data_IF_587411460511
#
_entry.id   IF_587411460511
#
_cell.length_a   1.000
_cell.length_b   1.000
_cell.length_c   1.000
_cell.angle_alpha   90.00
_cell.angle_beta   90.00
_cell.angle_gamma   90.00
#
_symmetry.space_group_name_H-M   'P 1'
#
loop_
_entity.id
_entity.type
_entity.pdbx_description
1 polymer ?
#
# COMPACT_ATOMS: atom_id res chain seq x y z
N UNK A 1 -50.46 -61.03 -3.83
CA UNK A 1 -49.91 -60.24 -4.97
C UNK A 1 -48.65 -59.66 -4.06
N UNK A 2 -47.01 -59.98 -4.24
CA UNK A 2 -46.73 -61.19 -5.43
C UNK A 2 -46.53 -60.37 -6.41
N UNK A 3 -45.41 -60.15 -7.64
CA UNK A 3 -44.38 -60.22 -7.78
C UNK A 3 -43.34 -59.10 -8.67
N UNK A 4 -42.36 -58.78 -9.40
CA UNK A 4 -41.29 -59.75 -8.71
C UNK A 4 -40.27 -58.49 -9.28
N UNK A 5 -39.04 -59.21 -8.90
CA UNK A 5 -37.67 -58.40 -9.54
C UNK A 5 -37.32 -57.96 -10.72
N UNK A 6 -36.40 -57.51 -11.25
CA UNK A 6 -36.10 -57.30 -12.99
C UNK A 6 -34.78 -56.91 -13.40
N UNK A 7 -33.68 -57.42 -12.70
CA UNK A 7 -32.17 -56.42 -13.13
C UNK A 7 -32.35 -57.26 -14.77
N UNK A 8 -31.49 -56.70 -15.82
CA UNK A 8 -31.06 -57.15 -16.54
C UNK A 8 -30.03 -55.98 -16.67
N UNK A 9 -28.78 -56.71 -16.47
CA UNK A 9 -27.03 -56.02 -17.23
C UNK A 9 -27.26 -56.21 -18.46
N UNK A 10 -26.80 -55.30 -19.66
CA UNK A 10 -26.08 -55.50 -20.57
C UNK A 10 -25.18 -54.12 -21.41
N UNK A 11 -23.83 -54.62 -22.44
CA UNK A 11 -23.66 -53.41 -23.21
C UNK A 11 -23.05 -51.90 -22.81
N UNK A 12 -21.77 -52.08 -23.07
CA UNK A 12 -21.55 -51.01 -23.45
C UNK A 12 -21.63 -50.67 -25.02
N UNK A 13 -21.60 -49.30 -25.48
CA UNK A 13 -21.42 -48.53 -26.48
C UNK A 13 -20.89 -47.28 -26.25
N UNK A 14 -19.62 -47.02 -27.49
CA UNK A 14 -18.76 -45.81 -27.09
C UNK A 14 -19.08 -44.95 -28.00
N UNK A 15 -20.00 -43.98 -27.73
CA UNK A 15 -20.40 -42.91 -28.65
C UNK A 15 -19.58 -41.54 -28.37
N UNK A 16 -19.23 -40.90 -29.64
CA UNK A 16 -18.44 -39.33 -29.49
C UNK A 16 -19.73 -38.43 -30.08
N UNK A 17 -19.70 -37.97 -28.75
CA UNK A 17 -20.83 -37.05 -29.09
C UNK A 17 -19.63 -35.43 -29.55
N UNK A 18 -18.92 -35.62 -30.75
CA UNK A 18 -19.06 -33.85 -30.75
C UNK A 18 -18.52 -32.64 -30.10
N UNK A 19 -17.15 -32.46 -30.32
CA UNK A 19 -16.82 -31.41 -29.52
C UNK A 19 -17.43 -30.25 -30.85
N UNK A 20 -18.05 -28.89 -30.13
CA UNK A 20 -18.49 -27.81 -30.81
C UNK A 20 -17.86 -26.94 -29.40
N UNK A 21 -17.37 -26.10 -29.72
CA UNK A 21 -16.88 -25.30 -30.93
C UNK A 21 -17.11 -24.41 -31.38
N UNK A 22 -17.00 -23.52 -30.11
CA UNK A 22 -16.73 -21.77 -29.76
C UNK A 22 -15.61 -20.99 -29.24
N UNK A 23 -15.16 -20.56 -31.00
CA UNK A 23 -14.43 -19.62 -30.46
C UNK A 23 -12.99 -19.74 -29.66
N UNK A 24 -11.86 -20.14 -29.78
CA UNK A 24 -10.71 -19.77 -29.16
C UNK A 24 -10.25 -18.74 -29.69
N UNK A 25 -10.34 -17.77 -28.47
CA UNK A 25 -10.19 -16.72 -28.97
C UNK A 25 -8.35 -16.56 -28.91
N UNK A 26 -7.40 -17.05 -29.35
CA UNK A 26 -5.93 -17.03 -29.19
C UNK A 26 -5.71 -15.36 -29.03
N UNK A 27 -5.21 -15.17 -27.91
CA UNK A 27 -4.79 -14.00 -27.15
C UNK A 27 -3.35 -13.43 -28.27
N UNK A 28 -3.54 -12.15 -28.76
CA UNK A 28 -2.84 -11.65 -30.18
C UNK A 28 -1.52 -11.44 -29.09
N UNK A 29 -0.54 -11.72 -29.31
CA UNK A 29 0.66 -12.29 -28.21
C UNK A 29 1.10 -10.94 -27.43
N UNK A 30 1.78 -11.98 -26.56
CA UNK A 30 2.11 -11.01 -24.79
C UNK A 30 1.72 -11.80 -23.39
N UNK A 31 0.45 -12.70 -23.56
CA UNK A 31 -0.28 -13.22 -22.57
C UNK A 31 0.96 -13.96 -21.75
N UNK A 32 2.04 -14.27 -22.07
CA UNK A 32 3.27 -15.06 -21.67
C UNK A 32 4.64 -14.40 -21.15
N UNK A 33 4.21 -12.84 -21.13
CA UNK A 33 5.31 -12.13 -20.77
C UNK A 33 5.21 -11.39 -19.59
N UNK A 34 6.28 -11.90 -18.79
CA UNK A 34 6.42 -12.20 -17.82
C UNK A 34 7.67 -11.09 -16.47
N UNK A 35 8.60 -10.52 -17.56
CA UNK A 35 9.37 -9.55 -17.49
C UNK A 35 9.19 -7.94 -18.25
N UNK A 36 9.99 -6.98 -17.65
CA UNK A 36 9.91 -5.81 -18.92
C UNK A 36 10.51 -5.95 -20.07
N UNK A 37 11.39 -7.28 -20.29
CA UNK A 37 12.06 -7.41 -21.23
C UNK A 37 11.02 -8.20 -22.05
N UNK A 38 10.54 -9.27 -21.76
CA UNK A 38 9.62 -9.64 -22.23
C UNK A 38 8.52 -8.93 -22.93
N UNK A 39 8.38 -7.69 -22.76
CA UNK A 39 7.05 -6.73 -23.65
C UNK A 39 8.18 -5.17 -24.01
N UNK A 40 9.37 -5.87 -24.21
CA UNK A 40 10.49 -4.73 -24.95
C UNK A 40 10.86 -3.53 -24.11
N UNK A 41 10.61 -3.33 -23.06
CA UNK A 41 10.74 -2.44 -21.74
C UNK A 41 11.96 -2.21 -21.27
N UNK A 42 12.41 -1.17 -20.74
CA UNK A 42 13.76 -1.19 -19.72
C UNK A 42 13.12 0.34 -18.47
N UNK A 43 13.62 0.42 -17.15
CA UNK A 43 13.92 1.69 -16.62
C UNK A 43 14.95 2.27 -17.13
N UNK A 44 15.27 3.59 -17.26
CA UNK A 44 16.81 3.79 -17.35
C UNK A 44 17.47 4.22 -16.14
N UNK A 45 18.35 5.20 -16.21
CA UNK A 45 19.04 5.72 -14.66
C UNK A 45 18.06 6.61 -13.99
N UNK A 46 17.79 7.04 -14.51
CA UNK A 46 16.66 8.01 -14.20
C UNK A 46 15.05 7.63 -13.43
N UNK A 47 15.04 6.29 -13.69
CA UNK A 47 14.30 5.53 -13.44
C UNK A 47 12.60 5.79 -14.37
N UNK A 48 13.12 6.54 -15.69
CA UNK A 48 12.02 6.37 -16.66
C UNK A 48 12.05 5.52 -17.52
N UNK A 49 10.64 5.02 -17.71
CA UNK A 49 10.69 3.64 -18.52
C UNK A 49 10.46 3.98 -20.08
N UNK A 50 11.33 3.18 -20.85
CA UNK A 50 11.82 3.18 -22.00
C UNK A 50 11.91 2.19 -23.12
N UNK A 51 10.54 2.31 -24.03
CA UNK A 51 10.40 1.43 -25.01
C UNK A 51 11.84 1.02 -25.68
N UNK A 52 12.49 -0.33 -25.88
CA UNK A 52 13.65 -0.94 -26.54
C UNK A 52 13.64 -0.64 -27.50
N UNK A 53 12.16 -0.96 -28.64
CA UNK A 53 12.53 -0.55 -29.93
C UNK A 53 12.53 0.59 -31.00
N UNK A 54 12.02 1.46 -29.53
CA UNK A 54 12.45 3.27 -30.55
C UNK A 54 13.65 3.66 -29.65
N UNK A 55 14.00 3.14 -28.14
CA UNK A 55 14.93 3.97 -27.93
C UNK A 55 14.32 5.36 -27.07
N UNK A 56 13.25 5.39 -27.17
CA UNK A 56 12.50 6.55 -26.81
C UNK A 56 12.15 6.55 -25.25
N UNK A 57 11.60 7.53 -24.10
CA UNK A 57 10.57 7.47 -22.98
C UNK A 57 9.50 6.85 -23.12
N UNK A 58 8.45 6.22 -22.76
CA UNK A 58 7.39 5.40 -23.07
C UNK A 58 6.60 6.85 -22.83
N UNK A 59 5.73 7.03 -23.40
CA UNK A 59 4.44 7.89 -23.71
C UNK A 59 3.21 7.11 -23.48
N UNK A 60 2.73 6.71 -22.72
CA UNK A 60 0.87 6.41 -22.80
C UNK A 60 -0.34 7.32 -22.94
N UNK A 61 0.09 7.42 -24.88
CA UNK A 61 -1.01 8.23 -25.43
C UNK A 61 -2.39 7.80 -25.40
N UNK A 62 -3.17 8.24 -24.05
CA UNK A 62 -4.54 7.36 -24.41
C UNK A 62 -5.19 7.77 -25.92
N UNK A 63 -4.70 9.05 -26.18
CA UNK A 63 -6.02 9.44 -27.23
C UNK A 63 -5.03 8.71 -28.91
N UNK A 64 -5.02 8.29 -29.38
CA UNK A 64 -5.02 7.16 -30.89
C UNK A 64 -4.88 6.00 -31.33
N UNK A 65 -5.94 5.08 -30.68
CA UNK A 65 -5.94 3.66 -31.17
C UNK A 65 -7.63 3.32 -31.36
N UNK A 66 -7.67 3.08 -32.47
CA UNK A 66 -9.17 2.47 -32.85
C UNK A 66 -9.55 1.22 -32.38
N UNK A 67 -8.24 0.14 -31.41
CA UNK A 67 -8.40 -1.10 -30.75
C UNK A 67 -8.27 -0.84 -29.35
N UNK A 68 -9.30 -0.25 -28.97
CA UNK A 68 -9.07 0.51 -27.41
C UNK A 68 -8.82 -0.91 -26.24
N UNK A 69 -9.71 -2.32 -26.83
CA UNK A 69 -9.35 -3.24 -26.20
C UNK A 69 -8.04 -3.79 -25.85
N UNK A 70 -7.15 -3.84 -26.71
CA UNK A 70 -5.70 -4.24 -26.91
C UNK A 70 -4.85 -3.37 -26.40
N UNK A 71 -5.03 -2.07 -26.50
CA UNK A 71 -4.38 -1.22 -25.63
C UNK A 71 -4.30 -1.58 -24.17
N UNK A 72 -5.57 -1.28 -23.47
CA UNK A 72 -5.92 -1.19 -22.60
C UNK A 72 -5.30 -2.45 -21.64
N UNK A 73 -5.25 -3.89 -22.29
CA UNK A 73 -4.96 -5.27 -22.21
C UNK A 73 -3.50 -5.24 -21.66
N UNK A 74 -2.73 -4.31 -22.56
CA UNK A 74 -1.36 -4.24 -23.15
C UNK A 74 -0.66 -3.24 -21.58
N UNK A 75 -1.63 -2.52 -20.95
CA UNK A 75 -1.19 -0.88 -19.82
C UNK A 75 -1.83 -2.11 -19.16
N UNK A 76 -2.44 -2.90 -18.64
CA UNK A 76 -3.00 -3.76 -17.34
C UNK A 76 -2.02 -4.89 -17.43
N UNK A 77 -1.31 -5.67 -18.52
CA UNK A 77 -0.11 -6.51 -18.70
C UNK A 77 1.09 -5.22 -17.99
N UNK A 78 1.31 -4.71 -18.69
CA UNK A 78 2.47 -3.78 -18.43
C UNK A 78 2.48 -3.16 -16.66
N UNK A 79 1.18 -3.48 -16.25
CA UNK A 79 1.00 -2.71 -14.59
C UNK A 79 0.85 -3.89 -13.94
N UNK A 80 1.13 -5.66 -14.23
CA UNK A 80 1.26 -6.32 -13.51
C UNK A 80 2.72 -7.17 -13.32
N UNK A 81 3.35 -6.54 -14.85
CA UNK A 81 4.97 -6.75 -14.95
C UNK A 81 5.94 -5.80 -14.21
N UNK A 82 5.70 -4.52 -14.28
CA UNK A 82 6.08 -3.26 -13.23
C UNK A 82 5.50 -3.36 -11.73
N UNK A 83 4.37 -4.55 -11.08
CA UNK A 83 4.47 -4.91 -9.75
C UNK A 83 5.52 -5.84 -9.36
N UNK A 84 5.76 -6.90 -10.49
CA UNK A 84 6.54 -7.79 -9.90
C UNK A 84 8.11 -7.27 -10.17
N UNK A 85 8.12 -6.18 -10.88
CA UNK A 85 9.56 -5.29 -10.88
C UNK A 85 10.14 -4.65 -9.57
N UNK A 86 9.13 -3.85 -9.23
CA UNK A 86 8.94 -3.33 -8.41
C UNK A 86 8.89 -3.94 -6.92
N UNK A 87 8.65 -5.43 -7.00
CA UNK A 87 8.51 -6.31 -5.64
C UNK A 87 10.24 -6.70 -5.91
N UNK A 88 10.71 -6.93 -7.33
CA UNK A 88 12.35 -6.95 -7.40
C UNK A 88 13.10 -5.82 -6.78
N UNK A 89 12.93 -4.62 -7.19
CA UNK A 89 13.91 -3.59 -6.68
C UNK A 89 13.70 -3.72 -4.92
N UNK A 90 12.18 -3.69 -4.62
CA UNK A 90 11.81 -3.75 -2.89
C UNK A 90 13.33 -5.11 -2.33
N UNK A 91 12.95 -5.64 -3.09
CA UNK A 91 14.25 -7.50 -2.43
C UNK A 91 15.46 -6.99 -2.14
N UNK A 92 15.87 -6.77 -4.01
CA UNK A 92 17.53 -6.81 -4.82
C UNK A 92 17.88 -5.33 -3.79
N UNK A 93 17.13 -4.40 -4.06
CA UNK A 93 18.29 -3.25 -4.10
C UNK A 93 18.32 -2.32 -2.39
N UNK A 94 16.76 -2.59 -1.80
CA UNK A 94 16.69 -2.94 -0.40
C UNK A 94 16.70 -3.60 0.90
N UNK A 95 17.12 -4.86 0.04
CA UNK A 95 16.98 -6.25 0.99
C UNK A 95 15.38 -6.09 1.97
N UNK A 96 14.44 -5.80 1.45
CA UNK A 96 12.86 -5.63 1.67
C UNK A 96 12.60 -7.10 1.89
N UNK A 97 11.84 -7.99 3.13
CA UNK A 97 11.82 -9.18 3.06
C UNK A 97 10.41 -9.55 2.81
N UNK A 98 9.45 -10.33 2.01
CA UNK A 98 8.52 -10.80 2.04
C UNK A 98 7.58 -11.64 3.20
N UNK A 99 6.94 -10.95 4.22
CA UNK A 99 5.77 -11.83 4.87
C UNK A 99 4.69 -12.11 4.58
N UNK A 100 4.75 -13.54 3.99
CA UNK A 100 3.32 -13.53 3.41
C UNK A 100 2.41 -13.53 4.99
N UNK A 101 1.28 -13.48 4.35
CA UNK A 101 0.22 -13.19 5.33
C UNK A 101 -0.37 -14.87 6.16
N UNK A 102 0.16 -15.52 5.58
CA UNK A 102 -0.17 -17.07 6.34
C UNK A 102 0.97 -17.38 7.10
N UNK A 103 1.83 -16.38 7.10
CA UNK A 103 3.03 -17.21 9.21
C UNK A 103 2.66 -16.12 9.72
N UNK A 104 1.17 -14.86 9.34
CA UNK A 104 0.64 -14.17 10.63
C UNK A 104 0.16 -14.78 11.82
N UNK A 105 -0.51 -16.02 11.28
CA UNK A 105 -1.33 -16.99 11.96
C UNK A 105 -0.77 -17.94 12.72
N UNK A 106 0.89 -18.24 12.95
CA UNK A 106 1.63 -18.89 13.77
C UNK A 106 2.27 -17.66 15.32
N UNK A 107 2.01 -17.98 16.31
CA UNK A 107 2.39 -16.94 17.18
C UNK A 107 3.67 -16.89 17.73
N UNK A 108 4.43 -18.83 17.15
CA UNK A 108 5.67 -18.32 17.72
C UNK A 108 6.76 -17.77 16.90
N UNK A 109 6.39 -17.72 15.25
CA UNK A 109 7.01 -16.63 14.44
C UNK A 109 6.62 -15.12 14.77
N UNK A 110 7.31 -14.84 15.46
CA UNK A 110 7.55 -13.28 15.70
C UNK A 110 8.34 -12.78 14.36
N UNK A 111 7.01 -11.57 13.56
CA UNK A 111 7.72 -10.98 12.09
C UNK A 111 8.90 -10.32 12.32
N UNK A 112 9.21 -9.40 13.89
CA UNK A 112 10.59 -8.99 13.82
C UNK A 112 12.05 -10.05 13.86
N UNK A 113 11.55 -11.49 14.02
CA UNK A 113 12.69 -12.31 14.53
C UNK A 113 12.49 -13.63 13.88
N UNK A 114 12.31 -13.26 12.53
CA UNK A 114 12.12 -14.78 12.13
C UNK A 114 13.25 -15.60 12.03
N UNK A 115 13.25 -17.17 12.77
CA UNK A 115 13.96 -17.90 12.51
C UNK A 115 14.88 -18.25 11.12
N UNK A 116 15.40 -18.58 10.85
CA UNK A 116 16.08 -19.16 9.69
C UNK A 116 15.26 -20.09 8.62
N UNK A 117 14.78 -21.06 9.63
CA UNK A 117 13.70 -22.25 9.12
C UNK A 117 12.39 -21.77 8.48
N UNK A 118 11.54 -20.86 9.50
CA UNK A 118 10.52 -20.07 9.19
C UNK A 118 10.44 -19.13 7.77
N UNK A 119 11.51 -18.07 7.87
CA UNK A 119 11.74 -17.64 6.76
C UNK A 119 11.73 -18.49 5.25
N UNK A 120 12.63 -19.44 5.77
CA UNK A 120 12.90 -20.81 4.49
C UNK A 120 11.64 -21.52 4.29
N UNK A 121 10.66 -21.35 5.24
CA UNK A 121 9.62 -22.36 5.13
C UNK A 121 8.48 -21.49 4.48
N UNK A 122 8.16 -20.21 4.73
CA UNK A 122 7.77 -18.90 3.87
C UNK A 122 8.12 -18.69 2.36
N UNK A 123 9.59 -18.93 2.08
CA UNK A 123 10.09 -18.51 0.84
C UNK A 123 9.09 -20.34 0.13
N UNK A 124 9.31 -21.43 0.92
CA UNK A 124 9.00 -22.57 -0.03
C UNK A 124 7.52 -22.28 -0.04
N UNK A 125 7.18 -21.54 0.24
CA UNK A 125 5.34 -21.54 -0.31
C UNK A 125 5.22 -20.40 -1.27
N UNK A 126 5.69 -20.78 -2.46
CA UNK A 126 5.59 -19.56 -3.50
C UNK A 126 3.96 -19.24 -3.79
N UNK A 127 3.88 -17.81 -3.43
CA UNK A 127 2.45 -17.62 -3.61
C UNK A 127 1.36 -17.77 -2.66
N UNK A 128 0.81 -16.95 -1.44
CA UNK A 128 0.02 -16.68 -0.69
C UNK A 128 -1.45 -15.50 -1.28
N UNK A 129 -1.02 -15.20 -1.99
CA UNK A 129 -1.27 -13.94 -2.87
C UNK A 129 -1.57 -12.32 -2.04
N UNK A 130 -0.75 -12.13 -0.78
CA UNK A 130 -0.80 -11.48 -0.07
C UNK A 130 0.41 -11.25 0.66
N UNK A 131 1.86 -10.35 0.46
CA UNK A 131 2.23 -10.09 0.73
C UNK A 131 2.47 -9.12 1.51
N UNK A 132 2.93 -8.88 3.01
CA UNK A 132 3.74 -7.47 3.50
C UNK A 132 5.30 -7.45 2.81
N UNK A 133 5.81 -6.55 2.98
CA UNK A 133 7.06 -6.24 2.81
C UNK A 133 7.84 -5.48 4.12
N UNK A 134 8.89 -6.01 4.82
CA UNK A 134 9.35 -5.94 5.94
C UNK A 134 10.52 -5.43 5.73
N UNK A 135 11.56 -4.28 6.34
CA UNK A 135 12.68 -4.18 6.09
C UNK A 135 14.06 -5.05 6.42
N UNK A 136 15.41 -5.03 6.42
CA UNK A 136 16.32 -5.35 7.05
C UNK A 136 16.29 -5.44 8.67
N UNK A 137 16.92 -5.52 9.60
CA UNK A 137 17.18 -5.23 11.09
C UNK A 137 17.95 -3.90 11.23
N UNK A 138 17.14 -3.04 11.50
CA UNK A 138 18.30 -1.75 11.85
C UNK A 138 19.50 -1.43 12.47
N UNK A 139 20.54 -0.96 12.44
CA UNK A 139 21.27 -0.74 13.54
C UNK A 139 21.18 0.03 15.24
N UNK A 140 21.88 -0.24 15.99
CA UNK A 140 21.57 -0.42 17.00
C UNK A 140 19.76 -0.12 17.89
N UNK A 141 19.25 -1.40 17.25
CA UNK A 141 17.86 -1.24 17.92
C UNK A 141 17.08 0.02 17.39
N UNK A 142 16.49 0.00 16.05
CA UNK A 142 15.79 1.17 15.99
C UNK A 142 14.38 1.66 16.66
N UNK A 143 14.38 2.47 17.22
CA UNK A 143 13.19 3.26 17.97
C UNK A 143 12.08 3.35 17.18
N UNK A 144 12.48 3.71 16.30
CA UNK A 144 10.74 4.10 15.05
C UNK A 144 10.46 2.68 14.04
N UNK A 145 9.40 2.61 14.12
CA UNK A 145 8.89 1.28 12.63
C UNK A 145 7.80 2.68 11.66
N UNK A 146 8.19 3.21 10.47
CA UNK A 146 7.26 3.12 9.31
C UNK A 146 6.37 2.08 8.72
N UNK A 147 4.76 2.17 9.27
CA UNK A 147 3.70 1.82 8.77
C UNK A 147 3.32 2.66 7.44
N UNK A 148 3.45 1.83 5.91
CA UNK A 148 3.15 2.47 5.08
C UNK A 148 1.71 1.41 4.51
N UNK A 149 0.63 2.51 3.90
CA UNK A 149 -0.63 1.98 3.58
C UNK A 149 -0.85 2.59 2.10
N UNK A 150 -1.03 1.74 1.88
CA UNK A 150 -1.34 2.58 -0.04
C UNK A 150 -2.64 2.78 -0.48
N UNK A 151 -3.06 3.02 -1.35
CA UNK A 151 -4.37 3.64 -2.06
C UNK A 151 -5.33 2.68 -2.39
N UNK A 152 -5.80 2.64 -2.64
CA UNK A 152 -7.05 1.32 -3.25
C UNK A 152 -7.08 0.77 -4.93
N UNK A 153 -7.73 -0.29 -4.81
CA UNK A 153 -8.17 -0.78 -6.24
C UNK A 153 -6.58 -1.63 -6.72
N UNK A 154 -6.21 -1.27 -8.10
CA UNK A 154 -5.22 -2.05 -8.75
C UNK A 154 -3.64 -1.97 -8.04
N UNK A 155 -3.76 -0.50 -7.24
CA UNK A 155 -2.15 -0.96 -6.66
C UNK A 155 -2.07 -1.63 -5.95
N UNK A 156 -0.44 -1.96 -5.67
CA UNK A 156 0.31 -2.84 -5.24
C UNK A 156 1.55 -2.64 -3.76
N UNK A 157 1.95 -3.75 -3.25
CA UNK A 157 2.86 -3.07 -1.99
C UNK A 157 4.06 -2.26 -3.17
N UNK A 158 5.16 -1.06 -2.52
CA UNK A 158 6.05 -0.45 -3.01
C UNK A 158 5.29 0.67 -4.39
N UNK A 159 4.23 0.38 -4.69
CA UNK A 159 3.36 1.75 -5.46
C UNK A 159 2.60 3.15 -4.94
N UNK A 160 2.79 3.71 -5.51
CA UNK A 160 1.98 4.91 -5.25
C UNK A 160 0.89 4.95 -6.36
N UNK A 161 0.92 4.80 -7.94
CA UNK A 161 0.44 4.84 -8.55
C UNK A 161 1.24 4.13 -10.07
N UNK A 162 0.90 3.58 -10.77
CA UNK A 162 0.89 3.12 -12.08
C UNK A 162 0.86 3.75 -12.82
N UNK A 163 0.51 4.46 -13.15
CA UNK A 163 0.30 5.95 -13.55
C UNK A 163 1.66 6.96 -14.10
N UNK A 164 2.13 7.47 -12.27
CA UNK A 164 3.59 7.19 -12.36
C UNK A 164 4.76 6.69 -13.03
N UNK A 165 4.50 5.34 -12.27
CA UNK A 165 5.66 4.73 -12.77
C UNK A 165 5.97 4.10 -14.10
N UNK A 166 4.70 4.44 -15.09
CA UNK A 166 4.85 4.39 -16.24
C UNK A 166 5.05 5.57 -17.17
N UNK A 167 4.42 7.14 -16.74
CA UNK A 167 4.24 8.13 -17.13
C UNK A 167 5.30 9.33 -16.96
N UNK A 168 5.68 8.79 -16.09
CA UNK A 168 7.14 10.28 -15.62
C UNK A 168 8.27 9.54 -14.90
N UNK A 169 8.15 8.51 -13.14
CA UNK A 169 9.37 7.61 -12.99
C UNK A 169 8.98 6.55 -12.00
N UNK A 170 10.07 5.91 -11.12
CA UNK A 170 10.17 5.04 -10.56
C UNK A 170 9.87 6.02 -9.38
N UNK A 171 10.77 7.07 -9.23
CA UNK A 171 10.68 8.26 -7.94
C UNK A 171 9.76 8.39 -7.54
N UNK A 172 8.56 8.91 -8.54
CA UNK A 172 7.56 9.73 -8.24
C UNK A 172 6.16 8.42 -7.82
N UNK A 173 6.05 7.40 -8.82
CA UNK A 173 5.17 6.66 -8.68
C UNK A 173 5.52 5.67 -7.72
N UNK A 174 6.50 5.55 -6.77
CA UNK A 174 6.92 3.96 -6.15
C UNK A 174 7.29 4.56 -4.80
N UNK A 175 6.98 3.62 -3.69
CA UNK A 175 7.44 3.84 -2.00
C UNK A 175 9.36 3.75 -2.34
N UNK A 176 9.96 3.43 -3.44
CA UNK A 176 11.10 3.51 -3.38
C UNK A 176 12.41 4.65 -2.61
N UNK A 177 11.62 5.73 -2.82
CA UNK A 177 12.52 7.04 -2.35
C UNK A 177 11.86 6.95 -0.77
N UNK A 178 10.59 5.98 0.02
CA UNK A 178 10.62 6.15 0.95
C UNK A 178 10.88 5.09 2.36
N UNK A 179 11.58 4.14 1.06
CA UNK A 179 12.38 3.14 1.65
C UNK A 179 13.72 3.61 1.65
N UNK A 180 14.16 4.10 1.03
CA UNK A 180 15.39 4.41 0.30
C UNK A 180 15.72 5.75 2.03
N UNK A 181 14.98 6.79 2.22
CA UNK A 181 14.68 7.60 3.35
C UNK A 181 14.57 6.96 4.47
N UNK A 182 13.84 6.20 4.67
CA UNK A 182 13.64 5.37 5.88
C UNK A 182 14.90 4.61 6.55
N UNK A 183 15.64 3.89 5.30
CA UNK A 183 16.84 3.27 5.98
C UNK A 183 17.78 4.43 6.63
N UNK A 184 18.09 5.59 5.85
CA UNK A 184 18.82 6.32 5.97
C UNK A 184 18.75 7.26 7.38
N UNK A 185 17.52 7.43 7.59
CA UNK A 185 17.02 7.65 9.41
C UNK A 185 16.81 6.50 10.20
N UNK A 186 17.58 5.39 9.76
CA UNK A 186 17.58 4.35 10.80
C UNK A 186 16.04 3.88 11.13
N UNK A 187 15.27 4.08 10.29
CA UNK A 187 13.92 3.41 10.85
C UNK A 187 13.44 1.72 10.61
N UNK A 188 12.49 1.12 11.37
CA UNK A 188 11.99 0.04 10.69
C UNK A 188 11.41 0.44 9.74
N UNK A 189 10.69 -0.23 8.12
CA UNK A 189 9.92 -0.39 7.62
C UNK A 189 8.80 -1.58 7.42
N UNK A 190 7.47 -1.06 7.30
CA UNK A 190 6.57 -1.82 7.28
C UNK A 190 5.63 -1.46 6.11
N UNK A 191 5.64 -2.38 4.98
CA UNK A 191 4.75 -2.08 3.99
C UNK A 191 3.16 -2.81 3.89
N UNK A 192 2.09 -2.82 3.96
CA UNK A 192 1.42 -3.85 3.81
C UNK A 192 0.56 -3.56 2.67
N UNK A 193 -0.28 -4.67 2.16
CA UNK A 193 -0.79 -4.49 0.54
C UNK A 193 -2.30 -4.90 0.60
N UNK A 194 -2.96 -3.85 0.91
CA UNK A 194 -4.73 -4.15 1.40
C UNK A 194 -5.29 -4.07 0.85
N UNK A 195 -4.29 -4.57 -0.85
CA UNK A 195 -5.54 -4.72 -2.36
C UNK A 195 -5.42 -6.15 -3.16
N UNK A 196 -4.48 -6.64 -1.87
CA UNK A 196 -3.80 -8.41 -2.68
C UNK A 196 -4.78 -9.13 -2.05
N UNK A 197 -6.02 -9.23 -1.71
CA UNK A 197 -6.91 -9.51 -0.55
C UNK A 197 -7.61 -11.32 -1.44
N UNK A 198 -6.75 -11.76 -1.96
CA UNK A 198 -7.04 -12.54 -2.85
C UNK A 198 -6.03 -13.78 -3.29
N UNK A 199 -5.87 -15.10 -3.12
CA UNK A 199 -5.11 -16.05 -3.45
C UNK A 199 -5.66 -17.84 -4.04
N UNK A 200 -5.51 -17.59 -5.17
CA UNK A 200 -6.11 -19.03 -6.45
C UNK A 200 -7.92 -18.54 -6.70
N UNK A 201 -8.03 -17.19 -6.68
CA UNK A 201 -9.43 -16.30 -6.89
C UNK A 201 -10.00 -16.76 -5.53
N UNK A 202 -9.37 -16.82 -4.99
CA UNK A 202 -10.38 -17.61 -3.47
C UNK A 202 -9.95 -16.70 -2.65
N UNK A 203 -10.71 -15.65 -1.52
CA UNK A 203 -10.62 -14.64 -0.46
C UNK A 203 -9.10 -14.95 0.47
N UNK A 204 -8.59 -14.80 1.10
CA UNK A 204 -7.37 -14.87 2.01
C UNK A 204 -8.01 -14.60 3.63
N UNK A 205 -8.50 -15.21 4.14
CA UNK A 205 -9.17 -15.18 5.62
C UNK A 205 -8.50 -14.15 6.83
N UNK A 206 -9.26 -13.27 6.99
CA UNK A 206 -8.84 -11.84 7.94
C UNK A 206 -7.94 -10.89 6.88
N UNK A 207 -7.84 -11.20 5.52
CA UNK A 207 -7.47 -10.26 5.20
C UNK A 207 -8.36 -9.94 3.74
N UNK A 208 -9.54 -10.25 3.79
CA UNK A 208 -10.93 -9.84 2.50
C UNK A 208 -10.90 -8.83 1.78
N UNK A 209 -11.22 -7.55 3.04
CA UNK A 209 -10.92 -6.32 2.54
C UNK A 209 -9.61 -5.48 3.43
N UNK A 210 -9.68 -4.36 2.27
CA UNK A 210 -8.89 -3.30 2.70
C UNK A 210 -8.50 -2.95 4.31
N UNK A 211 -9.69 -3.25 5.01
CA UNK A 211 -9.71 -2.80 6.33
C UNK A 211 -9.24 -3.87 7.12
N UNK A 212 -9.75 -5.00 6.77
CA UNK A 212 -9.49 -6.29 7.15
C UNK A 212 -7.95 -6.53 7.41
N UNK A 213 -7.40 -6.51 6.24
CA UNK A 213 -5.92 -6.56 6.20
C UNK A 213 -5.29 -5.40 7.25
N UNK A 214 -5.98 -4.11 7.03
CA UNK A 214 -5.19 -3.29 8.36
C UNK A 214 -5.55 -3.61 9.55
N UNK A 215 -6.64 -4.11 10.17
CA UNK A 215 -7.08 -4.80 11.61
C UNK A 215 -6.03 -6.01 11.43
N UNK A 216 -6.01 -7.21 10.64
CA UNK A 216 -5.14 -7.88 11.30
C UNK A 216 -3.34 -7.63 10.93
N UNK A 217 -2.66 -7.06 10.48
CA UNK A 217 -1.48 -6.82 10.72
C UNK A 217 -1.33 -5.59 11.55
N UNK A 218 -2.07 -5.19 11.91
CA UNK A 218 -2.35 -4.07 12.78
C UNK A 218 -2.25 -4.81 14.37
N UNK A 219 -3.20 -5.62 14.62
CA UNK A 219 -2.92 -6.42 15.49
C UNK A 219 -1.85 -7.73 15.58
N UNK A 220 -1.69 -8.46 14.65
CA UNK A 220 -0.79 -9.13 14.28
C UNK A 220 0.92 -8.96 14.69
N UNK A 221 1.43 -8.17 13.53
CA UNK A 221 2.61 -7.28 13.11
C UNK A 221 3.08 -5.93 14.53
N UNK A 222 2.05 -4.71 14.03
CA UNK A 222 2.46 -3.86 14.77
C UNK A 222 2.36 -3.67 16.06
N UNK A 223 1.90 -4.27 16.53
CA UNK A 223 1.23 -4.49 18.01
C UNK A 223 2.07 -4.86 18.95
N UNK A 224 3.08 -6.11 18.21
CA UNK A 224 4.04 -7.14 18.40
C UNK A 224 5.05 -6.12 18.22
N UNK A 225 5.62 -5.20 17.08
CA UNK A 225 6.62 -4.97 17.21
C UNK A 225 7.51 -4.12 18.09
N UNK A 226 8.90 -4.56 18.20
CA UNK A 226 9.67 -3.93 19.10
C UNK A 226 9.88 -1.88 19.43
N UNK A 227 9.81 -1.68 18.20
CA UNK A 227 9.80 0.04 17.89
C UNK A 227 9.16 0.65 18.89
N UNK A 228 9.74 1.52 19.95
CA UNK A 228 9.10 2.26 20.73
C UNK A 228 7.88 3.21 20.08
N UNK A 229 8.29 3.85 18.79
CA UNK A 229 7.35 5.06 17.87
C UNK A 229 7.23 4.21 16.97
N UNK A 230 6.01 4.14 16.50
CA UNK A 230 4.95 3.84 14.69
C UNK A 230 4.44 5.06 14.64
N UNK A 231 5.39 5.34 13.10
CA UNK A 231 4.42 6.53 12.48
C UNK A 231 3.78 5.91 11.64
N UNK A 232 2.97 6.79 10.90
CA UNK A 232 2.04 5.71 9.59
C UNK A 232 1.80 6.71 8.59
N UNK A 233 2.05 6.16 7.74
CA UNK A 233 1.41 7.21 6.23
C UNK A 233 0.18 6.34 5.86
N UNK A 234 -0.18 7.36 5.09
CA UNK A 234 -1.79 6.38 4.42
C UNK A 234 -1.92 7.08 2.78
N UNK A 235 -2.16 6.58 2.21
CA UNK A 235 -2.45 7.28 0.82
C UNK A 235 -3.73 7.33 0.31
N UNK A 236 -4.59 8.22 -0.30
CA UNK A 236 -6.04 7.79 -0.55
C UNK A 236 -6.62 6.82 0.31
N UNK A 237 -7.55 5.88 -0.18
CA UNK A 237 -8.38 4.93 0.37
C UNK A 237 -7.57 4.09 1.69
N UNK A 238 -6.22 4.02 1.82
CA UNK A 238 -5.22 3.48 2.93
C UNK A 238 -5.51 4.11 3.97
N UNK A 239 -5.82 5.61 4.03
CA UNK A 239 -6.19 6.17 4.81
C UNK A 239 -8.10 6.08 5.75
N UNK A 240 -8.61 5.44 4.95
CA UNK A 240 -10.15 5.01 5.17
C UNK A 240 -9.97 3.68 5.86
N UNK A 241 -9.02 2.98 5.02
CA UNK A 241 -8.82 1.34 6.03
C UNK A 241 -8.19 1.37 7.22
N UNK A 242 -7.00 2.74 7.61
CA UNK A 242 -6.53 2.96 8.82
C UNK A 242 -7.98 3.04 10.23
N UNK A 243 -8.77 4.36 9.40
CA UNK A 243 -9.46 4.89 10.37
C UNK A 243 -10.59 4.56 10.88
N UNK A 244 -11.42 2.94 9.58
CA UNK A 244 -11.98 1.89 9.90
C UNK A 244 -12.07 1.29 11.21
N UNK A 245 -10.76 0.88 12.07
CA UNK A 245 -10.34 0.34 13.36
C UNK A 245 -10.84 1.56 14.35
N UNK A 246 -11.39 2.59 14.19
CA UNK A 246 -11.70 3.29 15.23
C UNK A 246 -13.25 3.49 15.28
N UNK A 247 -14.14 2.89 14.29
CA UNK A 247 -16.24 3.05 14.25
C UNK A 247 -16.22 1.68 15.43
N UNK A 248 -17.38 2.22 15.63
CA UNK A 248 -17.72 1.55 16.85
C UNK A 248 -18.48 0.38 15.65
N UNK A 249 -18.95 -0.84 16.63
CA UNK A 249 -19.46 -2.18 16.23
C UNK A 249 -20.69 -1.82 15.20
N UNK A 250 -20.70 -2.03 13.79
CA UNK A 250 -22.11 -1.87 13.21
C UNK A 250 -22.05 -3.62 12.41
N UNK A 251 -23.55 -3.87 13.05
CA UNK A 251 -24.49 -5.23 12.97
C UNK A 251 -24.48 -5.58 11.34
N UNK A 252 -23.86 -6.87 10.64
CA UNK A 252 -23.61 -6.85 9.20
C UNK A 252 -22.53 -6.15 8.71
N UNK A 253 -21.42 -5.42 9.24
CA UNK A 253 -20.65 -5.03 8.23
C UNK A 253 -19.37 -6.16 8.17
N UNK A 254 -19.47 -6.53 7.02
CA UNK A 254 -18.32 -7.56 6.85
C UNK A 254 -16.85 -8.03 7.12
N UNK A 255 -16.72 -6.01 6.90
CA UNK A 255 -15.09 -5.91 7.49
C UNK A 255 -14.57 -5.76 9.04
N UNK A 256 -16.23 -5.61 9.57
CA UNK A 256 -15.82 -5.61 11.28
C UNK A 256 -16.42 -7.53 12.21
N UNK A 257 -17.38 -8.14 11.16
CA UNK A 257 -17.78 -9.66 11.44
C UNK A 257 -19.02 -9.43 12.69
N UNK A 258 -19.31 -10.48 12.88
CA UNK A 258 -20.13 -10.86 13.90
C UNK A 258 -20.02 -10.87 15.66
N UNK A 259 -19.19 -10.80 15.65
CA UNK A 259 -18.66 -10.68 17.37
C UNK A 259 -18.60 -9.21 17.66
N UNK A 260 -19.46 -8.51 18.23
CA UNK A 260 -19.00 -7.64 19.25
C UNK A 260 -18.38 -6.85 19.52
N UNK A 261 -18.01 -8.21 21.06
CA UNK A 261 -17.12 -7.98 21.93
C UNK A 261 -16.02 -7.99 21.37
N UNK A 262 -15.61 -9.06 20.39
CA UNK A 262 -14.26 -8.97 19.69
C UNK A 262 -13.55 -7.68 19.23
N UNK A 263 -14.50 -6.70 18.17
CA UNK A 263 -14.34 -5.97 18.02
C UNK A 263 -14.28 -4.40 18.23
N UNK A 264 -14.90 -4.32 19.54
CA UNK A 264 -15.03 -3.26 20.55
C UNK A 264 -13.66 -3.42 21.74
N UNK A 265 -13.07 -4.82 21.84
CA UNK A 265 -12.06 -5.11 22.37
C UNK A 265 -11.00 -4.17 21.17
N UNK A 266 -10.61 -4.77 20.36
CA UNK A 266 -9.61 -4.29 19.45
C UNK A 266 -9.76 -3.28 19.25
N UNK A 267 -10.85 -2.27 18.69
CA UNK A 267 -10.99 -0.99 19.04
C UNK A 267 -10.31 -0.15 19.62
N UNK A 268 -10.77 -0.91 21.00
CA UNK A 268 -9.89 -0.03 22.22
C UNK A 268 -8.26 -0.26 22.12
N UNK A 269 -8.06 -1.60 21.79
CA UNK A 269 -6.36 -2.03 21.29
C UNK A 269 -6.09 -1.20 20.39
N UNK A 270 -6.58 -0.42 19.61
CA UNK A 270 -5.87 0.32 18.46
C UNK A 270 -6.11 1.67 19.50
N UNK A 271 -7.22 2.50 20.05
CA UNK A 271 -7.36 3.84 20.37
C UNK A 271 -5.91 3.26 21.54
N UNK A 272 -5.45 2.63 22.15
CA UNK A 272 -4.42 2.75 23.22
C UNK A 272 -3.14 2.96 22.43
N UNK A 273 -3.07 1.68 21.71
CA UNK A 273 -2.07 2.04 20.18
C UNK A 273 -1.64 3.31 19.63
N UNK A 274 -2.41 3.88 19.31
CA UNK A 274 -2.67 5.52 18.82
C UNK A 274 -2.55 6.23 19.91
N UNK A 275 -2.67 6.28 20.97
CA UNK A 275 -2.29 7.36 22.37
C UNK A 275 -0.79 7.15 22.59
N UNK A 276 -0.52 5.60 23.21
CA UNK A 276 0.68 5.45 23.65
C UNK A 276 2.29 5.11 22.76
N UNK A 277 1.72 4.78 21.60
CA UNK A 277 3.11 4.38 20.59
C UNK A 277 2.89 5.23 19.12
N UNK A 278 1.81 5.87 18.84
CA UNK A 278 1.44 6.72 17.31
C UNK A 278 2.14 8.28 17.89
N UNK A 279 3.14 8.71 17.80
CA UNK A 279 3.23 10.08 17.50
C UNK A 279 2.88 10.96 16.84
N UNK A 280 2.59 10.28 15.41
CA UNK A 280 1.89 10.93 13.94
C UNK A 280 1.52 10.32 13.54
N UNK A 281 0.46 10.71 12.51
CA UNK A 281 -0.16 10.17 11.33
C UNK A 281 -0.35 10.59 10.30
N UNK A 282 0.47 10.61 9.01
CA UNK A 282 0.27 11.37 7.82
C UNK A 282 -0.67 10.59 6.80
N UNK A 283 -1.28 11.52 6.25
CA UNK A 283 -2.62 11.05 5.27
C UNK A 283 -1.94 11.85 3.93
N UNK A 284 -1.82 11.31 2.51
CA UNK A 284 -1.30 12.27 1.61
C UNK A 284 -3.02 11.55 0.93
N UNK A 285 -3.24 12.80 0.42
CA UNK A 285 -5.19 13.13 -0.01
C UNK A 285 -5.47 11.97 0.29
N UNK A 286 -5.99 11.90 1.66
CA UNK A 286 -7.25 10.37 1.98
C UNK A 286 -8.31 11.47 2.33
N UNK A 287 -9.36 10.59 1.93
CA UNK A 287 -10.73 11.12 1.83
C UNK A 287 -11.78 10.55 3.12
N UNK A 288 -11.42 9.91 4.21
CA UNK A 288 -12.18 9.62 5.30
C UNK A 288 -12.57 10.60 5.91
N UNK A 289 -13.56 10.72 6.91
CA UNK A 289 -14.17 11.73 7.35
C UNK A 289 -14.60 11.07 8.62
N UNK A 290 -14.18 11.74 10.23
CA UNK A 290 -14.25 10.58 11.05
C UNK A 290 -15.79 10.61 11.61
N UNK A 291 -16.62 11.81 11.81
CA UNK A 291 -18.39 11.89 11.67
C UNK A 291 -19.09 10.79 11.01
N UNK A 292 -18.55 10.96 9.92
CA UNK A 292 -18.89 10.35 8.52
C UNK A 292 -19.04 8.93 8.54
N UNK A 293 -17.67 8.38 9.35
CA UNK A 293 -17.38 6.82 9.93
C UNK A 293 -18.25 6.93 10.84
N UNK A 294 -18.66 7.46 11.47
CA UNK A 294 -19.52 7.22 12.99
C UNK A 294 -18.57 7.24 13.83
N UNK A 295 -17.43 8.16 14.08
CA UNK A 295 -16.53 8.10 15.18
C UNK A 295 -16.34 9.75 15.60
N UNK A 296 -17.62 9.81 16.98
CA UNK A 296 -17.50 10.84 17.56
C UNK A 296 -16.57 11.01 19.00
N UNK A 297 -15.97 9.74 19.21
CA UNK A 297 -15.35 9.63 20.64
C UNK A 297 -14.04 11.11 20.55
N UNK A 298 -13.97 11.74 21.41
CA UNK A 298 -13.12 13.15 21.81
C UNK A 298 -12.02 12.61 21.99
N UNK A 299 -11.77 11.77 22.66
CA UNK A 299 -10.25 11.24 22.82
C UNK A 299 -9.40 11.38 21.49
N UNK A 300 -10.51 10.50 20.46
CA UNK A 300 -9.69 10.51 18.97
C UNK A 300 -9.94 11.62 18.38
N UNK A 301 -11.22 11.88 18.23
CA UNK A 301 -11.16 13.38 17.55
C UNK A 301 -9.63 14.66 17.96
N UNK A 302 -9.47 14.37 19.46
CA UNK A 302 -8.66 15.28 19.82
C UNK A 302 -7.20 15.12 19.48
N UNK A 303 -7.16 13.25 19.58
CA UNK A 303 -6.24 12.72 19.02
C UNK A 303 -5.44 13.15 17.34
N UNK A 304 -6.44 13.35 16.75
CA UNK A 304 -6.49 13.51 15.19
C UNK A 304 -6.23 14.94 15.03
N UNK A 305 -6.81 15.75 15.73
CA UNK A 305 -6.54 17.30 16.05
C UNK A 305 -5.24 17.72 15.88
N UNK A 306 -4.49 16.50 16.84
CA UNK A 306 -2.91 17.38 17.30
C UNK A 306 -1.89 16.29 17.15
N UNK A 307 -2.73 15.11 16.07
CA UNK A 307 -1.36 13.81 16.16
C UNK A 307 -1.57 13.45 14.50
N UNK A 308 -2.75 13.70 13.34
CA UNK A 308 -2.54 13.89 12.19
C UNK A 308 -2.62 14.74 11.32
N UNK A 309 -1.68 14.85 10.06
CA UNK A 309 -2.28 15.65 9.28
C UNK A 309 -2.37 15.31 7.82
N UNK A 310 -3.44 15.46 6.77
CA UNK A 310 -2.89 15.26 5.28
C UNK A 310 -2.89 16.65 4.68
N UNK A 311 -2.07 15.84 3.93
CA UNK A 311 -1.30 16.38 2.70
C UNK A 311 -2.52 16.68 1.37
N UNK A 312 -3.52 17.61 0.71
CA UNK A 312 -4.37 17.31 0.21
C UNK A 312 -3.86 18.00 -1.44
N UNK A 313 -4.76 17.44 -2.66
CA UNK A 313 -4.85 18.19 -3.48
C UNK A 313 -4.89 19.23 -4.07
N UNK A 314 -3.91 20.70 -4.12
CA UNK A 314 -3.87 22.00 -4.50
C UNK A 314 -3.08 22.61 -5.13
N UNK A 315 -3.38 23.66 -5.87
CA UNK A 315 -2.27 24.79 -6.75
C UNK A 315 -1.68 25.66 -5.50
N UNK A 316 -2.23 25.40 -4.03
CA UNK A 316 -1.43 26.13 -2.89
C UNK A 316 0.10 26.11 -2.64
N UNK A 317 1.24 27.10 -2.39
CA UNK A 317 2.09 26.47 -2.09
C UNK A 317 2.46 25.05 -1.13
N UNK A 318 3.58 24.19 -1.20
CA UNK A 318 3.19 22.91 -0.38
C UNK A 318 3.35 23.57 1.58
N UNK A 319 2.95 22.99 2.27
CA UNK A 319 2.53 23.12 3.41
C UNK A 319 1.38 24.46 4.13
N UNK A 320 0.96 25.58 3.23
CA UNK A 320 0.43 25.85 3.76
C UNK A 320 -1.07 25.51 4.26
N UNK A 321 -1.63 26.02 4.94
CA UNK A 321 -3.19 25.73 5.88
C UNK A 321 -4.52 25.43 4.43
N UNK A 322 -4.47 24.54 4.18
CA UNK A 322 -6.38 24.18 3.67
C UNK A 322 -7.28 24.32 4.88
N UNK A 323 -8.30 25.73 4.61
CA UNK A 323 -9.34 25.67 5.21
C UNK A 323 -10.23 25.24 4.30
N UNK A 324 -10.86 23.74 4.91
CA UNK A 324 -12.02 22.91 4.38
C UNK A 324 -13.32 22.61 4.61
N UNK A 325 -13.44 24.47 5.26
CA UNK A 325 -14.55 24.95 6.40
C UNK A 325 -15.60 25.19 5.05
N UNK A 326 -15.43 25.08 3.55
CA UNK A 326 -16.57 25.07 3.16
C UNK A 326 -16.16 23.59 1.92
N UNK A 327 -15.41 22.60 2.50
CA UNK A 327 -15.33 20.89 1.73
C UNK A 327 -16.26 20.45 2.40
N UNK A 328 -17.43 19.96 2.48
CA UNK A 328 -18.20 19.17 3.53
C UNK A 328 -19.40 18.45 2.86
N UNK A 329 -19.24 16.94 2.39
CA UNK A 329 -20.31 16.59 2.47
C UNK A 329 -21.47 16.47 3.40
N UNK A 330 -22.68 17.28 2.68
CA UNK A 330 -23.90 17.74 3.55
C UNK A 330 -23.29 18.95 4.58
N UNK A 331 -22.82 19.91 4.28
CA UNK A 331 -22.58 21.23 5.39
C UNK A 331 -22.81 21.24 6.58
N UNK A 332 -21.59 20.56 6.97
CA UNK A 332 -21.14 21.21 8.24
C UNK A 332 -19.65 20.97 7.89
N UNK A 333 -18.72 21.31 8.41
CA UNK A 333 -17.30 22.05 8.89
C UNK A 333 -16.82 21.07 9.60
N UNK A 334 -16.20 19.69 9.29
CA UNK A 334 -15.55 18.81 9.92
C UNK A 334 -14.03 19.49 9.84
N UNK A 335 -13.43 19.84 11.64
CA UNK A 335 -12.44 19.98 12.02
C UNK A 335 -11.77 18.53 12.68
N UNK A 336 -11.89 17.75 11.80
CA UNK A 336 -11.08 16.64 12.29
C UNK A 336 -9.71 15.87 12.19
N UNK A 337 -8.93 16.74 10.94
CA UNK A 337 -7.71 16.57 10.34
C UNK A 337 -7.25 18.08 9.75
N UNK A 338 -6.53 18.10 10.61
CA UNK A 338 -6.08 19.48 9.66
C UNK A 338 -5.16 18.70 8.05
N UNK A 339 -5.45 19.97 7.33
CA UNK A 339 -4.95 19.99 5.53
C UNK A 339 -4.14 20.68 5.49
N UNK A 340 -3.21 20.61 4.91
CA UNK A 340 -2.18 21.41 3.97
C UNK A 340 -2.49 21.19 2.47
N UNK A 341 -1.76 21.75 2.11
CA UNK A 341 -1.64 21.63 0.73
C UNK A 341 -0.08 20.58 0.23
N UNK A 342 -0.37 19.66 -0.94
CA UNK A 342 0.71 19.09 -1.14
C UNK A 342 2.03 19.57 -2.60
N UNK A 343 1.14 20.73 -2.61
CA UNK A 343 1.91 21.84 -3.38
C UNK A 343 2.19 20.97 -5.05
N UNK A 344 0.68 20.59 -5.39
CA UNK A 344 0.28 19.99 -6.72
C UNK A 344 -1.39 19.48 -6.72
N UNK A 345 -1.98 19.80 -7.51
CA UNK A 345 -3.20 19.26 -8.10
C UNK A 345 -3.43 17.65 -8.31
N UNK A 346 -2.63 17.17 -8.42
CA UNK A 346 -2.33 15.99 -9.18
C UNK A 346 -2.50 14.48 -8.08
N UNK A 347 -3.78 14.61 -7.78
CA UNK A 347 -3.54 13.25 -6.45
C UNK A 347 -2.78 12.08 -6.35
N UNK A 348 -2.19 11.56 -7.57
CA UNK A 348 -1.06 10.20 -7.54
C UNK A 348 0.30 10.87 -7.41
N UNK A 349 0.52 12.15 -7.42
CA UNK A 349 1.76 12.72 -7.16
C UNK A 349 1.73 13.16 -5.65
N UNK A 350 1.01 13.61 -4.98
CA UNK A 350 0.76 13.91 -3.73
C UNK A 350 2.12 13.30 -2.61
N UNK A 351 2.15 11.66 -2.71
CA UNK A 351 3.00 11.15 -1.96
C UNK A 351 4.94 11.58 -2.07
N UNK A 352 4.85 11.73 -3.84
CA UNK A 352 6.63 12.30 -4.43
C UNK A 352 6.09 13.51 -3.57
N UNK A 353 5.55 14.50 -4.07
CA UNK A 353 5.36 15.94 -3.79
C UNK A 353 5.89 16.46 -2.24
N UNK A 354 5.20 15.97 -1.39
CA UNK A 354 4.75 15.91 -0.33
C UNK A 354 6.02 15.16 0.56
N UNK A 355 6.72 14.36 0.02
CA UNK A 355 7.51 13.23 0.70
C UNK A 355 8.54 13.82 2.35
N UNK A 356 9.11 14.64 1.60
CA UNK A 356 10.21 15.58 2.41
C UNK A 356 9.12 16.59 3.97
N UNK A 357 8.40 16.72 3.71
CA UNK A 357 7.48 17.67 4.47
C UNK A 357 6.74 16.41 5.45
N UNK A 358 6.33 15.36 4.93
CA UNK A 358 5.48 14.31 5.50
C UNK A 358 6.75 13.70 6.66
N UNK A 359 7.75 13.50 6.21
CA UNK A 359 8.68 12.96 7.27
C UNK A 359 9.23 14.27 8.33
N UNK A 360 9.46 15.24 7.81
CA UNK A 360 9.69 16.26 8.72
C UNK A 360 9.09 17.23 9.84
N UNK A 361 7.14 16.73 9.48
CA UNK A 361 6.35 16.75 10.35
C UNK A 361 6.49 15.24 11.62
N UNK A 362 6.36 14.29 10.61
CA UNK A 362 5.99 13.41 11.64
C UNK A 362 7.27 13.23 12.40
N UNK A 363 8.32 13.47 12.40
CA UNK A 363 9.32 13.58 13.49
C UNK A 363 9.50 14.67 14.29
N UNK A 364 8.62 16.25 14.01
CA UNK A 364 8.47 16.77 15.08
C UNK A 364 7.22 15.99 15.74
N UNK A 365 6.74 15.82 15.19
CA UNK A 365 5.85 14.91 16.35
C UNK A 365 6.37 14.16 18.27
N UNK A 366 7.53 13.73 17.66
CA UNK A 366 8.25 12.86 18.48
C UNK A 366 8.96 14.04 19.61
N UNK A 367 9.10 14.81 19.02
CA UNK A 367 10.20 15.97 20.02
C UNK A 367 9.49 16.17 20.97
N UNK A 368 8.04 16.72 20.46
CA UNK A 368 6.95 17.50 21.11
C UNK A 368 6.73 16.74 22.98
N UNK A 369 7.24 15.33 23.45
CA UNK A 369 6.88 14.67 24.53
C UNK A 369 8.59 13.87 24.50
N UNK A 370 9.49 13.73 23.83
CA UNK A 370 10.76 13.31 24.12
C UNK A 370 11.41 13.94 23.17
N UNK A 371 12.40 15.21 23.62
CA UNK A 371 13.15 15.40 23.26
C UNK A 371 14.19 14.36 22.43
N UNK A 372 14.53 14.87 20.87
CA UNK A 372 15.23 13.97 20.17
C UNK A 372 16.61 14.38 20.43
N UNK A 373 17.57 13.29 20.41
CA UNK A 373 18.93 13.49 20.70
C UNK A 373 19.52 14.71 19.25
N UNK A 374 20.17 15.86 19.86
CA UNK A 374 20.45 16.79 18.82
C UNK A 374 21.66 15.86 17.72
N UNK A 375 22.11 15.03 17.94
CA UNK A 375 22.27 14.27 16.37
C UNK A 375 21.65 13.45 16.30
N UNK A 376 20.81 13.01 16.14
CA UNK A 376 19.70 12.58 15.16
C UNK A 376 18.84 13.51 14.80
N UNK A 377 18.54 14.55 14.88
CA UNK A 377 18.17 15.54 14.33
C UNK A 377 18.71 15.86 13.60
N UNK A 378 20.26 16.12 13.93
CA UNK A 378 21.18 16.69 12.93
C UNK A 378 21.18 15.92 11.42
N UNK A 379 21.54 14.57 12.39
CA UNK A 379 21.66 13.38 10.47
C UNK A 379 20.18 13.03 10.14
N UNK A 380 18.85 13.63 10.72
CA UNK A 380 17.56 13.66 9.83
C UNK A 380 17.92 14.69 9.30
N UNK A 381 18.15 16.09 9.44
CA UNK A 381 17.68 16.93 8.76
C UNK A 381 19.09 16.95 7.12
N UNK A 382 20.11 16.75 7.37
CA UNK A 382 21.10 16.47 6.76
C UNK A 382 20.37 15.30 5.36
N UNK A 383 19.66 13.97 6.12
CA UNK A 383 19.12 12.73 5.22
C UNK A 383 17.93 13.56 4.44
N UNK A 384 17.39 14.48 4.78
CA UNK A 384 16.37 15.39 4.22
C UNK A 384 16.22 15.72 3.23
N UNK A 385 17.80 16.77 4.02
CA UNK A 385 18.10 17.80 2.50
C UNK A 385 18.78 17.44 1.06
N UNK A 386 19.37 15.76 2.02
CA UNK A 386 19.91 15.28 0.80
C UNK A 386 18.54 14.51 -0.43
N UNK A 387 17.41 14.45 0.31
CA UNK A 387 16.33 13.70 -0.67
C UNK A 387 16.20 14.98 -1.33
N UNK A 388 16.00 16.11 -0.22
CA UNK A 388 15.05 16.98 -1.06
C UNK A 388 16.08 17.58 -2.42
N UNK A 389 17.27 17.55 -2.59
CA UNK A 389 18.61 17.75 -3.59
C UNK A 389 18.02 16.64 -4.26
N UNK A 390 17.89 15.50 -4.07
CA UNK A 390 17.90 14.00 -5.51
C UNK A 390 16.54 14.33 -5.94
N UNK A 391 15.59 15.05 -5.45
CA UNK A 391 14.01 14.91 -6.21
C UNK A 391 14.05 16.50 -7.05
N UNK A 392 14.66 16.99 -6.22
CA UNK A 392 14.99 18.22 -7.56
C UNK A 392 15.88 18.33 -8.34
N UNK A 393 16.99 17.73 -8.39
CA UNK A 393 18.03 16.88 -9.20
C UNK A 393 17.06 15.89 -10.60
N UNK A 394 16.08 15.52 -9.70
CA UNK A 394 15.29 13.95 -10.91
C UNK A 394 14.04 15.58 -11.58
N UNK A 395 13.42 16.27 -11.03
CA UNK A 395 12.85 17.36 -11.55
C UNK A 395 13.33 18.26 -12.64
N UNK A 396 14.88 18.58 -12.48
CA UNK A 396 15.16 19.62 -13.29
C UNK A 396 15.16 18.88 -14.57
N UNK A 397 15.87 17.74 -14.70
CA UNK A 397 16.20 16.67 -16.05
C UNK A 397 15.13 16.39 -16.46
N UNK A 398 13.04 16.72 -15.73
CA UNK A 398 12.68 16.97 -16.95
C UNK A 398 12.33 17.97 -17.50
N UNK A 399 13.20 19.45 -17.28
CA UNK A 399 12.89 20.68 -17.61
C UNK A 399 13.88 20.81 -18.82
N UNK A 400 14.68 20.05 -19.62
CA UNK A 400 16.12 20.14 -20.47
C UNK A 400 15.58 19.21 -21.56
N UNK A 401 14.50 18.62 -21.37
CA UNK A 401 13.84 17.64 -22.57
C UNK A 401 12.73 18.12 -23.33
#
# INVERSE_FOLDING_TARGET
>A
SMASFGQRDSASSSGHSQSSGLGGNTCPGNCWATTLADLDFTFDANGRLIDNKTGQVFEFNYIRDPSKADSMRRYERLGEVITSYIYQLMRDDHGMQELPVSALGDPQTFPFAPSPAAAASAAQRPGTGCCLYLSPPCQDDADYLLVIIQGGGVIRAGQWSRRLIINDSLSSGSMLPYISLGHRLNMRLLILNPNANRYRGQPIEGHETAERHVETVWRTVVRRAPQRHVFVICHGHGGVAFTHQLQPWEPGDPSQGDDRQLWETRRREFIADLRDRVPGVAFCDSYFCLPMQGIDDPEVIDYFQKRSRNWVSSDQPLDQPIDTGSLTNWGQAVQDTPKVSAGTPAHERIPANAMVSVFRWLFSMCDRKQRLRPETMSSMEQALLAAEKQMQSAASADSDT
#
